data_IF_000097866868
#
_entry.id   IF_000097866868
#
_cell.length_a   1.000
_cell.length_b   1.000
_cell.length_c   1.000
_cell.angle_alpha   90.00
_cell.angle_beta   90.00
_cell.angle_gamma   90.00
#
_symmetry.space_group_name_H-M   'P 1'
#
loop_
_entity.id
_entity.type
_entity.pdbx_description
1 polymer ?
#
# COMPACT_ATOMS: atom_id res chain seq x y z
N UNK A 1 -14.23 4.01 16.38
CA UNK A 1 -13.41 4.98 16.75
C UNK A 1 -13.72 6.18 15.93
N UNK A 2 -13.51 7.73 16.40
CA UNK A 2 -13.43 9.15 14.87
C UNK A 2 -13.01 8.72 14.10
N UNK A 3 -13.19 9.25 12.87
CA UNK A 3 -12.94 8.92 11.39
C UNK A 3 -12.17 10.55 11.12
N UNK A 4 -10.60 10.40 10.60
CA UNK A 4 -10.59 11.71 9.76
C UNK A 4 -10.80 11.83 8.43
N UNK A 5 -11.60 12.63 7.78
CA UNK A 5 -12.25 12.70 6.91
C UNK A 5 -11.73 13.75 5.88
N UNK A 6 -11.31 13.71 4.40
CA UNK A 6 -10.73 14.82 4.26
C UNK A 6 -11.40 14.80 2.25
N UNK A 7 -12.13 15.75 2.07
CA UNK A 7 -12.91 15.86 0.95
C UNK A 7 -11.53 16.77 -0.42
N UNK A 8 -12.43 16.81 -1.69
CA UNK A 8 -11.66 17.14 -2.60
C UNK A 8 -10.93 18.81 -2.51
N UNK A 9 -12.36 18.92 -1.78
CA UNK A 9 -11.51 20.54 -1.46
C UNK A 9 -10.50 20.76 -0.88
N UNK A 10 -10.22 19.94 0.21
CA UNK A 10 -9.03 20.19 1.60
C UNK A 10 -7.94 20.22 1.13
N UNK A 11 -7.33 19.39 -0.54
CA UNK A 11 -6.19 19.09 -0.90
C UNK A 11 -6.39 19.84 -2.70
N UNK A 12 -6.62 21.42 -2.46
CA UNK A 12 -6.55 22.00 -3.77
C UNK A 12 -5.97 21.83 -4.79
N UNK A 13 -4.51 20.48 -4.53
CA UNK A 13 -4.01 20.87 -5.65
C UNK A 13 -3.09 19.79 -5.29
N UNK A 14 -2.72 18.42 -6.05
CA UNK A 14 -1.70 17.65 -5.73
C UNK A 14 -0.47 17.76 -4.64
N UNK A 15 0.17 18.71 -5.00
CA UNK A 15 1.20 19.06 -4.18
C UNK A 15 0.71 19.44 -2.49
N UNK A 16 -0.66 19.64 -2.29
CA UNK A 16 -1.59 19.63 -1.22
C UNK A 16 -1.08 18.76 -0.32
N UNK A 17 -1.88 17.52 -1.05
CA UNK A 17 -2.37 16.39 -0.96
C UNK A 17 -0.99 15.61 -0.67
N UNK A 18 -0.15 15.87 -0.90
CA UNK A 18 1.21 15.09 -1.15
C UNK A 18 1.87 14.99 0.22
N UNK A 19 1.34 16.01 0.95
CA UNK A 19 1.81 16.37 2.17
C UNK A 19 1.26 15.94 3.38
N UNK A 20 0.29 15.36 3.63
CA UNK A 20 -0.81 14.17 4.23
C UNK A 20 -0.31 12.98 3.64
N UNK A 21 0.28 12.30 4.45
CA UNK A 21 0.67 10.88 4.74
C UNK A 21 -0.10 10.40 5.76
N UNK A 22 -0.08 8.84 5.96
CA UNK A 22 -0.52 7.64 6.70
C UNK A 22 0.75 6.62 7.10
N UNK A 23 0.95 5.86 8.09
CA UNK A 23 1.46 5.05 8.06
C UNK A 23 0.65 3.83 9.17
N UNK A 24 0.96 2.74 8.52
CA UNK A 24 0.62 1.63 9.16
C UNK A 24 2.06 0.73 9.24
N UNK A 25 1.61 0.01 10.92
CA UNK A 25 2.86 -1.24 10.71
C UNK A 25 2.38 -2.01 11.37
N UNK A 26 3.64 -3.24 11.13
CA UNK A 26 3.14 -4.44 11.22
C UNK A 26 4.00 -4.78 13.04
N UNK A 27 4.41 -4.45 13.96
CA UNK A 27 5.14 -4.89 14.79
C UNK A 27 6.37 -5.29 14.78
N UNK A 28 7.00 -5.72 13.54
CA UNK A 28 7.91 -6.44 13.09
C UNK A 28 8.94 -5.29 12.53
N UNK A 29 8.63 -4.23 12.55
CA UNK A 29 9.54 -3.37 11.64
C UNK A 29 9.21 -3.21 10.25
N UNK A 30 8.52 -3.75 9.24
CA UNK A 30 7.51 -3.30 8.59
C UNK A 30 6.73 -2.23 8.60
N UNK A 31 6.13 -2.35 7.43
CA UNK A 31 5.45 -0.98 7.24
C UNK A 31 4.65 -0.51 6.06
N UNK A 32 3.58 0.19 5.82
CA UNK A 32 3.20 0.18 4.63
C UNK A 32 2.30 2.19 5.20
N UNK A 33 3.08 3.06 4.25
CA UNK A 33 3.38 4.60 4.07
C UNK A 33 2.88 4.73 2.68
N UNK A 34 1.73 5.28 2.39
CA UNK A 34 1.64 6.23 1.02
C UNK A 34 0.90 7.95 1.91
N UNK A 35 0.61 8.72 0.64
CA UNK A 35 -0.16 9.91 0.69
C UNK A 35 -1.60 9.34 0.77
N UNK A 36 -2.55 10.69 0.96
CA UNK A 36 -3.87 10.63 0.94
C UNK A 36 -4.26 10.87 -0.39
N UNK A 37 -3.26 10.89 -1.46
CA UNK A 37 -3.31 11.28 -3.03
C UNK A 37 -3.21 9.36 -3.54
N UNK A 38 -3.16 8.24 -2.66
CA UNK A 38 -2.36 7.15 -3.02
C UNK A 38 -1.32 7.08 -3.62
N UNK A 39 -0.13 7.82 -3.72
CA UNK A 39 0.84 8.09 -4.03
C UNK A 39 2.12 7.81 -2.92
N UNK A 40 3.52 7.41 -3.54
CA UNK A 40 4.23 7.40 -2.52
C UNK A 40 4.93 8.86 -3.27
N UNK A 41 5.22 10.40 -1.92
CA UNK A 41 5.94 11.57 -2.32
C UNK A 41 7.13 11.48 -1.77
N UNK A 42 7.75 9.93 -1.30
CA UNK A 42 9.22 10.15 -0.68
C UNK A 42 10.02 8.34 -1.18
N UNK A 43 10.76 8.35 -1.72
CA UNK A 43 11.53 6.77 -2.13
C UNK A 43 11.62 6.20 -0.46
N UNK A 44 11.14 6.61 0.47
CA UNK A 44 10.70 5.71 1.69
C UNK A 44 9.81 5.01 2.16
N UNK A 45 8.71 5.71 1.22
CA UNK A 45 7.14 5.32 1.38
C UNK A 45 7.02 3.98 -0.11
N UNK A 46 6.13 3.02 0.55
CA UNK A 46 5.64 2.47 -0.06
C UNK A 46 4.51 1.61 0.65
N UNK A 47 4.01 0.39 -0.17
CA UNK A 47 2.56 -0.05 -0.40
C UNK A 47 3.41 -1.20 0.83
N UNK A 48 4.32 -2.22 0.32
CA UNK A 48 4.92 -2.57 1.61
C UNK A 48 6.25 -2.86 1.65
N UNK A 49 6.54 -2.01 2.65
CA UNK A 49 8.16 -2.44 3.45
C UNK A 49 8.29 -3.17 4.34
N UNK A 50 9.31 -4.24 3.82
CA UNK A 50 9.28 -5.70 4.46
C UNK A 50 10.29 -5.75 5.80
N UNK A 51 10.24 -6.71 6.64
CA UNK A 51 11.35 -6.46 7.87
C UNK A 51 11.75 -8.29 7.54
N UNK A 52 12.69 -8.45 6.56
CA UNK A 52 13.47 -9.28 6.61
C UNK A 52 13.91 -9.99 7.68
N UNK A 53 14.55 -9.05 8.31
CA UNK A 53 15.22 -9.34 9.79
C UNK A 53 14.57 -8.27 10.47
N UNK A 54 13.88 -8.61 11.50
CA UNK A 54 12.70 -7.83 12.26
C UNK A 54 14.14 -7.24 13.60
N UNK A 55 13.79 -5.82 13.90
CA UNK A 55 13.57 -4.50 13.15
C UNK A 55 14.27 -4.33 12.31
N UNK A 56 15.27 -4.18 11.76
CA UNK A 56 16.08 -3.47 11.12
C UNK A 56 16.46 -3.61 10.00
N UNK A 57 16.57 -5.35 9.32
CA UNK A 57 16.76 -5.20 8.01
C UNK A 57 15.47 -5.33 6.81
N UNK A 58 15.42 -4.30 6.36
CA UNK A 58 13.79 -4.03 5.52
C UNK A 58 14.16 -3.85 4.30
N UNK A 59 13.42 -4.55 2.97
CA UNK A 59 13.27 -4.15 1.69
C UNK A 59 12.18 -4.01 1.18
N UNK A 60 11.98 -3.28 0.23
CA UNK A 60 11.44 -2.12 0.07
C UNK A 60 11.02 -3.09 -1.68
N UNK A 61 9.53 -3.99 -1.10
CA UNK A 61 9.28 -4.83 -2.32
C UNK A 61 8.01 -4.31 -2.94
N UNK A 62 6.91 -3.35 -2.25
CA UNK A 62 6.04 -2.83 -3.29
C UNK A 62 6.29 -1.14 -3.00
N UNK A 63 6.15 -0.65 -4.29
CA UNK A 63 5.97 0.99 -3.87
C UNK A 63 4.56 1.38 -3.96
N UNK A 64 3.67 1.05 -4.78
CA UNK A 64 2.54 0.91 -5.03
C UNK A 64 1.76 0.27 -5.93
N UNK A 65 0.45 0.20 -5.78
CA UNK A 65 -0.07 -0.65 -7.25
C UNK A 65 -0.78 0.49 -8.08
N UNK A 66 -0.82 0.54 -9.36
CA UNK A 66 -1.11 1.45 -10.30
C UNK A 66 -2.99 0.82 -10.68
N UNK A 67 -3.74 1.42 -10.57
CA UNK A 67 -5.00 1.11 -10.57
C UNK A 67 -5.46 1.69 -12.48
N UNK A 68 -6.06 0.98 -12.97
CA UNK A 68 -6.76 0.91 -14.57
C UNK A 68 -8.44 0.91 -14.45
N UNK A 69 -9.21 1.35 -14.65
CA UNK A 69 -10.32 1.48 -14.87
C UNK A 69 -10.66 1.71 -16.22
N UNK A 70 -11.40 0.31 -17.17
CA UNK A 70 -11.58 0.40 -18.87
C UNK A 70 -12.95 0.34 -18.79
N UNK A 71 -13.99 1.21 -18.87
CA UNK A 71 -15.33 1.24 -19.04
C UNK A 71 -15.78 1.83 -20.64
N UNK A 72 -16.93 1.30 -21.04
CA UNK A 72 -16.94 1.85 -22.20
C UNK A 72 -15.88 1.97 -23.29
N UNK A 73 -14.83 0.89 -23.55
CA UNK A 73 -13.88 0.71 -24.73
C UNK A 73 -12.43 1.87 -24.13
N UNK A 74 -12.84 2.46 -23.23
CA UNK A 74 -11.67 3.61 -22.80
C UNK A 74 -10.95 3.27 -21.42
N UNK A 75 -9.85 3.01 -21.30
CA UNK A 75 -8.90 3.18 -19.96
C UNK A 75 -8.73 4.50 -19.04
N UNK A 76 -8.71 4.07 -18.06
CA UNK A 76 -8.77 5.74 -17.24
C UNK A 76 -7.73 5.25 -16.16
N UNK A 77 -6.13 5.62 -16.03
CA UNK A 77 -5.61 5.66 -14.85
C UNK A 77 -5.98 6.24 -13.94
N UNK A 78 -6.36 5.31 -12.64
CA UNK A 78 -7.06 6.03 -10.87
C UNK A 78 -5.60 6.07 -10.04
N UNK A 79 -4.57 6.25 -10.37
CA UNK A 79 -3.29 6.31 -9.62
C UNK A 79 -2.86 7.76 -10.05
N UNK A 80 -2.17 8.43 -9.15
CA UNK A 80 -1.38 9.30 -9.43
C UNK A 80 -0.26 9.52 -9.59
N UNK A 81 0.90 9.39 -9.92
CA UNK A 81 2.18 9.29 -10.31
C UNK A 81 3.26 10.18 -10.52
N UNK A 82 4.52 11.05 -9.75
CA UNK A 82 5.10 11.77 -11.19
C UNK A 82 5.92 10.95 -11.52
N UNK A 83 6.74 11.18 -12.46
CA UNK A 83 7.86 10.48 -12.76
C UNK A 83 8.97 11.70 -13.09
N UNK A 84 10.37 11.02 -13.18
CA UNK A 84 11.07 12.06 -13.95
C UNK A 84 11.03 12.57 -15.47
N UNK A 85 10.27 11.80 -16.14
CA UNK A 85 10.00 12.24 -17.52
C UNK A 85 8.20 13.24 -16.94
N UNK A 86 8.31 13.75 -16.61
CA UNK A 86 7.30 14.67 -16.31
C UNK A 86 5.44 14.63 -17.27
N UNK A 87 5.94 14.02 -18.52
CA UNK A 87 4.99 14.50 -19.49
C UNK A 87 4.39 13.14 -19.22
N UNK A 88 4.65 12.26 -18.17
CA UNK A 88 4.61 10.50 -18.42
C UNK A 88 3.22 10.91 -16.53
N UNK A 89 3.65 11.80 -16.09
CA UNK A 89 2.42 12.52 -14.81
C UNK A 89 1.48 11.84 -15.24
N UNK A 90 0.76 10.85 -13.97
CA UNK A 90 -0.87 10.54 -14.20
C UNK A 90 -1.17 11.32 -13.40
N UNK A 91 -2.57 11.82 -13.27
CA UNK A 91 -3.54 12.59 -12.28
C UNK A 91 -4.97 11.78 -11.77
N UNK A 92 -4.53 10.63 -11.64
CA UNK A 92 -5.48 9.62 -11.22
C UNK A 92 -6.49 10.46 -9.68
N UNK A 93 -5.50 11.82 -8.95
CA UNK A 93 -6.09 11.77 -7.69
C UNK A 93 -7.43 12.78 -8.12
N UNK A 94 -7.62 13.20 -10.16
CA UNK A 94 -8.80 14.16 -10.22
C UNK A 94 -10.21 13.12 -10.26
N UNK A 95 -10.07 12.25 -10.07
CA UNK A 95 -11.35 10.90 -9.49
C UNK A 95 -11.41 10.42 -7.99
N UNK A 96 -10.40 11.45 -7.22
CA UNK A 96 -10.60 11.22 -6.13
C UNK A 96 -11.81 12.19 -5.13
N UNK A 97 -12.83 11.57 -4.43
CA UNK A 97 -13.70 12.45 -4.18
C UNK A 97 -13.50 12.11 -2.54
N UNK A 98 -12.55 11.95 -1.84
CA UNK A 98 -12.40 11.58 -0.28
C UNK A 98 -11.31 10.64 -0.03
N UNK A 99 -11.28 10.83 1.36
CA UNK A 99 -10.13 9.91 1.71
C UNK A 99 -10.60 10.62 2.83
N UNK A 100 -10.56 8.65 4.01
CA UNK A 100 -11.23 8.85 5.42
C UNK A 100 -9.89 7.70 6.06
N UNK A 101 -9.49 8.21 7.07
CA UNK A 101 -8.67 8.00 7.80
C UNK A 101 -9.11 7.03 8.95
N UNK A 102 -10.05 6.06 9.16
CA UNK A 102 -9.94 5.38 10.44
C UNK A 102 -9.28 4.21 11.25
N UNK A 103 -9.87 3.21 11.39
CA UNK A 103 -8.63 2.02 11.76
C UNK A 103 -7.74 1.95 10.53
N UNK A 104 -8.28 1.86 9.28
CA UNK A 104 -7.28 1.74 8.24
C UNK A 104 -7.71 2.97 7.16
N UNK A 105 -6.95 3.43 6.28
CA UNK A 105 -6.99 4.54 5.21
C UNK A 105 -8.50 4.17 4.11
N UNK A 106 -8.58 4.90 3.71
CA UNK A 106 -9.86 4.72 2.80
C UNK A 106 -10.15 5.42 1.43
N UNK A 107 -9.99 5.60 0.23
CA UNK A 107 -10.16 6.35 -0.47
C UNK A 107 -11.50 6.10 -1.12
N UNK A 108 -12.25 7.19 -1.87
CA UNK A 108 -13.45 7.10 -2.99
C UNK A 108 -13.62 7.74 -3.80
N UNK A 109 -13.22 6.91 -5.17
CA UNK A 109 -13.15 7.51 -6.06
C UNK A 109 -14.53 7.19 -6.64
N UNK A 110 -14.71 8.02 -8.04
CA UNK A 110 -15.97 8.16 -8.88
C UNK A 110 -15.20 8.79 -9.94
N UNK A 111 -15.85 7.29 -11.22
CA UNK A 111 -14.89 7.75 -12.52
C UNK A 111 -16.24 7.54 -13.49
N UNK A 112 -16.40 7.90 -14.59
CA UNK A 112 -17.97 7.64 -15.32
C UNK A 112 -19.10 6.62 -15.25
N UNK A 113 -19.34 7.01 -13.69
CA UNK A 113 -20.03 6.47 -13.15
C UNK A 113 -20.34 5.27 -12.35
N UNK A 114 -18.44 5.06 -12.28
CA UNK A 114 -18.30 3.97 -11.19
C UNK A 114 -17.98 4.44 -9.61
N UNK A 115 -18.06 3.79 -9.07
CA UNK A 115 -17.73 3.92 -7.78
C UNK A 115 -16.73 2.89 -7.56
N UNK A 116 -16.11 3.34 -6.62
CA UNK A 116 -14.70 2.84 -6.16
C UNK A 116 -13.97 2.98 -4.73
N UNK A 117 -14.38 2.01 -3.45
CA UNK A 117 -14.09 2.03 -2.07
C UNK A 117 -12.58 1.36 -2.44
N UNK A 118 -11.29 2.20 -1.99
CA UNK A 118 -10.38 1.63 -2.03
C UNK A 118 -9.92 1.42 -0.35
N UNK A 119 -9.52 -0.59 0.44
CA UNK A 119 -8.78 0.02 1.80
C UNK A 119 -7.83 -0.55 1.74
N UNK A 120 -6.82 0.41 2.51
CA UNK A 120 -5.16 -0.91 2.46
C UNK A 120 -5.40 -1.05 4.07
N UNK A 121 -4.84 -2.28 3.97
CA UNK A 121 -4.74 -2.65 5.57
C UNK A 121 -3.03 -3.56 5.89
N UNK A 122 -2.49 -3.36 7.18
CA UNK A 122 -1.08 -4.34 7.24
C UNK A 122 -1.26 -5.44 8.28
N UNK A 123 -0.89 -6.59 8.24
CA UNK A 123 -1.37 -7.37 9.56
C UNK A 123 -0.14 -7.31 10.45
N UNK A 124 -0.91 -6.88 11.64
CA UNK A 124 0.19 -7.50 12.87
C UNK A 124 0.59 -8.78 13.23
N UNK A 125 2.19 -8.64 13.10
CA UNK A 125 3.38 -9.65 13.31
C UNK A 125 3.38 -10.33 12.06
N UNK A 126 2.75 -9.84 10.72
CA UNK A 126 3.22 -10.70 9.87
C UNK A 126 3.75 -9.28 8.95
N UNK A 127 4.52 -9.71 8.02
CA UNK A 127 5.09 -8.64 6.53
C UNK A 127 3.58 -8.84 5.58
N UNK A 128 2.57 -8.79 5.97
CA UNK A 128 1.52 -8.92 4.93
C UNK A 128 0.49 -7.39 4.88
N UNK A 129 0.83 -7.31 3.63
CA UNK A 129 -0.35 -6.21 3.43
C UNK A 129 -1.86 -6.81 2.65
N UNK A 130 -2.67 -6.28 2.68
CA UNK A 130 -3.93 -6.27 2.04
C UNK A 130 -3.94 -5.31 1.01
N UNK A 131 -4.80 -5.00 0.17
CA UNK A 131 -5.50 -3.96 -0.95
C UNK A 131 -7.23 -4.36 -1.23
N UNK A 132 -7.96 -3.89 -0.51
CA UNK A 132 -9.23 -4.53 -0.73
C UNK A 132 -9.95 -3.48 -1.90
N UNK A 133 -10.93 -3.24 -3.05
CA UNK A 133 -11.58 -2.64 -3.63
C UNK A 133 -12.85 -3.07 -3.55
N UNK A 134 -13.82 -1.96 -3.19
CA UNK A 134 -15.22 -2.57 -3.24
C UNK A 134 -15.92 -1.50 -4.71
N UNK A 135 -16.16 -1.87 -5.50
CA UNK A 135 -16.37 -1.48 -6.91
C UNK A 135 -18.34 -1.46 -7.26
N UNK A 136 -18.49 -0.47 -7.37
CA UNK A 136 -19.94 -0.75 -7.91
C UNK A 136 -20.29 -0.15 -9.43
N UNK A 137 -20.76 -0.46 -10.43
CA UNK A 137 -21.11 -0.45 -11.50
C UNK A 137 -22.47 -0.41 -12.02
N UNK A 138 -23.03 0.20 -12.99
CA UNK A 138 -24.20 0.02 -13.87
C UNK A 138 -23.70 -0.70 -15.45
N UNK A 139 -22.52 -0.29 -15.74
CA UNK A 139 -21.51 -0.61 -16.98
C UNK A 139 -20.39 -1.61 -16.70
N UNK A 140 -21.22 -2.74 -17.66
CA UNK A 140 -20.06 -3.46 -18.31
C UNK A 140 -18.42 -3.12 -18.24
N UNK A 141 -17.33 -3.90 -17.89
CA UNK A 141 -15.50 -3.07 -18.02
C UNK A 141 -14.69 -4.60 -17.16
N UNK A 142 -13.66 -3.83 -17.26
CA UNK A 142 -12.71 -4.03 -16.44
C UNK A 142 -11.77 -2.84 -15.45
N UNK A 143 -11.47 -4.00 -14.19
CA UNK A 143 -10.34 -2.86 -13.14
C UNK A 143 -9.14 -4.11 -13.23
N UNK A 144 -8.02 -2.92 -13.28
CA UNK A 144 -6.78 -3.60 -13.09
C UNK A 144 -5.72 -3.03 -12.29
N UNK A 145 -5.63 -3.87 -11.17
CA UNK A 145 -3.70 -3.28 -10.59
C UNK A 145 -2.72 -4.05 -11.04
N UNK A 146 -1.71 -2.80 -11.37
CA UNK A 146 -0.11 -3.45 -11.57
C UNK A 146 0.39 -3.02 -10.26
N UNK A 147 1.27 -4.21 -9.94
CA UNK A 147 2.27 -3.67 -8.60
C UNK A 147 3.56 -3.58 -8.88
N UNK A 148 4.17 -1.80 -8.69
CA UNK A 148 5.19 -1.27 -8.98
C UNK A 148 6.07 -1.92 -7.81
N UNK A 149 6.76 -2.42 -8.23
CA UNK A 149 8.04 -3.13 -7.58
C UNK A 149 9.80 -2.83 -7.64
N UNK A 150 9.77 -3.08 -6.69
CA UNK A 150 11.35 -2.56 -6.36
C UNK A 150 12.50 -3.74 -5.77
N UNK A 151 11.82 -4.24 -4.75
CA UNK A 151 13.08 -5.67 -4.09
C UNK A 151 14.41 -5.34 -4.16
N UNK A 152 14.38 -4.36 -3.40
CA UNK A 152 15.81 -3.65 -3.13
C UNK A 152 15.86 -3.28 -1.61
N UNK A 153 16.64 -3.36 -0.93
CA UNK A 153 16.63 -2.77 0.58
C UNK A 153 16.45 -1.30 0.76
N UNK A 154 15.89 -1.59 2.21
CA UNK A 154 15.39 0.31 2.06
C UNK A 154 16.75 1.61 2.16
N UNK A 155 16.50 2.41 1.01
CA UNK A 155 17.42 3.28 0.76
C UNK A 155 18.29 2.97 -0.34
N UNK A 156 18.56 2.13 -1.04
CA UNK A 156 18.98 1.33 -1.92
C UNK A 156 18.22 1.77 -3.32
N UNK A 157 18.62 1.85 -4.72
CA UNK A 157 18.38 1.65 -5.43
C UNK A 157 18.25 0.19 -6.14
N UNK A 158 16.57 0.20 -7.17
CA UNK A 158 16.99 -0.95 -8.09
C UNK A 158 18.35 -0.95 -9.15
N UNK A 159 18.37 -2.30 -9.23
CA UNK A 159 19.77 -2.76 -9.56
C UNK A 159 19.19 -2.81 -11.91
N UNK A 160 20.32 -2.23 -12.39
CA UNK A 160 20.01 -2.29 -13.67
C UNK A 160 20.06 -4.20 -13.75
N UNK A 161 19.23 -4.35 -14.77
CA UNK A 161 19.02 -5.26 -15.17
C UNK A 161 18.62 -6.95 -14.55
N UNK A 162 18.25 -6.03 -13.15
CA UNK A 162 17.36 -6.95 -12.09
C UNK A 162 16.34 -8.04 -12.81
N UNK A 163 15.96 -8.95 -12.18
CA UNK A 163 15.17 -9.78 -13.25
C UNK A 163 13.92 -9.60 -11.80
N UNK A 164 13.05 -10.26 -12.63
CA UNK A 164 11.81 -10.13 -11.44
C UNK A 164 10.65 -11.50 -12.48
N UNK A 165 10.58 -12.78 -11.75
CA UNK A 165 9.91 -14.08 -11.71
C UNK A 165 8.70 -13.49 -11.26
N UNK A 166 7.07 -13.82 -11.93
CA UNK A 166 5.63 -13.61 -11.47
C UNK A 166 5.81 -14.86 -12.16
N UNK A 167 4.71 -16.03 -10.84
CA UNK A 167 4.04 -16.67 -11.35
C UNK A 167 2.21 -16.83 -10.82
N UNK A 168 1.56 -17.16 -10.91
CA UNK A 168 0.09 -17.54 -10.48
C UNK A 168 0.47 -16.94 -8.66
N UNK A 169 1.52 -17.08 -7.91
CA UNK A 169 1.32 -17.13 -6.24
C UNK A 169 2.46 -16.77 -5.94
N UNK A 170 3.45 -16.06 -6.58
CA UNK A 170 4.89 -15.36 -5.91
C UNK A 170 5.50 -14.79 -6.88
N UNK A 171 6.02 -13.49 -6.52
CA UNK A 171 6.93 -12.85 -7.29
C UNK A 171 8.51 -12.83 -6.60
N UNK A 172 9.73 -13.04 -7.82
CA UNK A 172 10.64 -13.62 -6.91
C UNK A 172 11.73 -12.65 -7.31
N UNK A 173 12.44 -11.79 -6.82
CA UNK A 173 13.54 -10.93 -7.04
C UNK A 173 14.80 -10.66 -6.13
N UNK A 174 15.97 -10.34 -6.63
CA UNK A 174 16.88 -10.53 -5.95
C UNK A 174 16.80 -11.65 -4.74
N UNK A 175 17.10 -12.40 -4.53
CA UNK A 175 16.21 -13.94 -3.71
C UNK A 175 15.32 -12.99 -2.48
N UNK A 176 14.53 -12.29 -2.76
CA UNK A 176 13.32 -12.50 -1.79
C UNK A 176 12.32 -12.94 -2.71
N UNK A 177 11.21 -14.03 -2.07
CA UNK A 177 9.87 -14.47 -2.47
C UNK A 177 9.00 -13.67 -1.94
N UNK A 178 7.97 -13.29 -2.86
CA UNK A 178 6.72 -12.32 -1.93
C UNK A 178 5.91 -13.27 -2.78
N UNK A 179 4.69 -14.01 -1.62
CA UNK A 179 3.77 -14.61 -2.38
C UNK A 179 2.48 -13.42 -2.28
N UNK A 180 1.60 -13.47 -3.18
CA UNK A 180 0.56 -13.18 -3.73
C UNK A 180 -0.82 -13.80 -3.75
N UNK A 181 -2.13 -13.30 -3.06
CA UNK A 181 -3.51 -14.11 -3.05
C UNK A 181 -4.26 -12.88 -3.65
N UNK A 182 -4.94 -13.72 -4.75
CA UNK A 182 -6.46 -12.62 -5.04
C UNK A 182 -7.41 -13.09 -5.81
N UNK A 183 -8.33 -12.96 -5.93
CA UNK A 183 -9.42 -13.20 -6.14
C UNK A 183 -9.27 -12.66 -7.96
N UNK A 184 -8.51 -12.03 -8.75
CA UNK A 184 -8.43 -11.36 -10.14
C UNK A 184 -7.83 -12.30 -10.62
N UNK A 185 -7.08 -12.53 -12.05
CA UNK A 185 -6.47 -12.86 -13.26
C UNK A 185 -5.23 -12.13 -13.18
N UNK A 186 -4.36 -13.38 -13.42
CA UNK A 186 -2.71 -12.29 -13.50
C UNK A 186 -2.50 -12.99 -14.96
N UNK A 187 -2.21 -11.41 -15.90
CA UNK A 187 -2.24 -11.37 -16.80
C UNK A 187 -0.59 -10.64 -16.77
N UNK A 188 0.48 -11.03 -17.57
CA UNK A 188 1.51 -10.83 -17.91
C UNK A 188 1.58 -9.49 -19.50
N UNK A 189 2.58 -8.70 -18.59
CA UNK A 189 2.93 -7.12 -19.51
C UNK A 189 3.21 -7.89 -20.49
N UNK A 190 3.21 -7.32 -21.78
CA UNK A 190 4.27 -7.38 -23.21
C UNK A 190 5.42 -7.22 -23.04
N UNK A 191 5.53 -6.04 -22.59
CA UNK A 191 7.14 -5.74 -22.10
C UNK A 191 7.47 -5.38 -20.26
N UNK A 192 8.58 -5.37 -20.29
CA UNK A 192 8.44 -5.02 -18.88
C UNK A 192 8.78 -3.41 -18.74
N UNK A 193 8.34 -2.96 -17.89
CA UNK A 193 8.03 -1.47 -18.02
C UNK A 193 8.58 -0.83 -16.78
N UNK A 194 10.14 -0.44 -16.95
CA UNK A 194 11.11 0.56 -16.51
C UNK A 194 10.23 1.59 -16.09
N UNK A 195 10.49 2.38 -14.75
CA UNK A 195 10.05 3.58 -14.33
C UNK A 195 11.08 4.33 -13.48
N UNK A 196 11.34 5.42 -13.74
CA UNK A 196 11.86 6.59 -13.05
C UNK A 196 11.27 7.30 -12.48
N UNK A 197 10.38 6.73 -11.14
CA UNK A 197 9.54 7.30 -9.97
C UNK A 197 10.17 9.21 -9.88
N UNK A 198 9.55 10.07 -9.49
CA UNK A 198 10.20 11.46 -8.69
C UNK A 198 9.37 11.66 -7.79
N UNK A 199 10.13 11.71 -6.61
CA UNK A 199 9.68 12.13 -5.26
C UNK A 199 9.84 12.93 -4.83
N UNK A 200 8.83 14.58 -4.82
CA UNK A 200 8.87 16.06 -5.10
C UNK A 200 9.52 16.07 -3.16
N UNK A 201 8.81 15.77 -2.02
CA UNK A 201 9.07 15.68 -0.98
C UNK A 201 10.40 15.61 -0.49
N UNK A 202 11.14 14.26 -1.14
CA UNK A 202 12.70 13.96 -0.90
C UNK A 202 13.50 15.25 -1.42
N UNK A 203 12.98 15.66 -2.80
CA UNK A 203 13.65 16.72 -3.81
C UNK A 203 13.98 17.80 -3.11
N UNK A 204 12.55 18.71 -2.34
CA UNK A 204 12.63 19.39 -1.24
C UNK A 204 13.48 19.40 -0.67
N UNK A 205 13.26 18.11 0.35
CA UNK A 205 14.27 17.94 1.70
C UNK A 205 16.13 18.25 1.07
N UNK A 206 16.03 18.39 -0.16
CA UNK A 206 17.54 18.25 -0.74
C UNK A 206 17.76 17.34 -0.87
N UNK A 207 17.18 15.62 -0.61
CA UNK A 207 17.84 14.26 -0.83
C UNK A 207 17.58 14.12 -2.42
N UNK A 208 17.86 12.95 -2.66
CA UNK A 208 17.73 12.50 -4.01
C UNK A 208 16.26 11.72 -3.87
N UNK A 209 15.66 12.80 -5.30
CA UNK A 209 14.19 12.75 -5.13
C UNK A 209 14.05 11.77 -6.26
N UNK A 210 15.02 10.64 -6.82
CA UNK A 210 14.53 9.90 -7.81
C UNK A 210 14.86 8.47 -7.44
N UNK A 211 14.07 7.61 -7.98
CA UNK A 211 13.77 6.15 -7.58
C UNK A 211 13.51 4.95 -8.80
N UNK A 212 13.62 4.32 -8.73
CA UNK A 212 13.45 3.52 -10.14
C UNK A 212 12.63 2.36 -9.79
N UNK A 213 11.17 1.77 -10.36
CA UNK A 213 10.72 0.25 -10.31
C UNK A 213 10.16 -0.06 -11.86
N UNK A 214 9.61 -1.19 -11.06
CA UNK A 214 9.66 -1.91 -12.53
C UNK A 214 7.87 -2.31 -12.07
N UNK A 215 7.42 -2.55 -13.61
CA UNK A 215 6.25 -3.64 -13.63
C UNK A 215 5.96 -4.13 -14.67
N UNK A 216 5.56 -5.74 -14.69
CA UNK A 216 5.62 -6.37 -15.89
C UNK A 216 4.75 -7.16 -16.03
N UNK A 217 3.46 -6.80 -14.91
CA UNK A 217 1.94 -7.89 -14.83
C UNK A 217 1.30 -6.90 -14.06
N UNK A 218 -0.43 -7.94 -14.47
CA UNK A 218 -1.02 -7.19 -13.61
C UNK A 218 -2.55 -8.02 -13.02
N UNK A 219 -3.04 -7.89 -12.34
CA UNK A 219 -4.24 -7.97 -11.39
C UNK A 219 -5.53 -7.78 -12.25
N UNK A 220 -6.03 -8.72 -13.18
CA UNK A 220 -7.78 -7.78 -13.83
C UNK A 220 -8.32 -8.74 -13.26
N UNK A 221 -9.51 -7.65 -13.32
CA UNK A 221 -10.77 -8.29 -12.89
C UNK A 221 -12.18 -7.94 -13.55
N UNK A 222 -13.18 -8.69 -14.09
CA UNK A 222 -14.30 -8.69 -14.89
C UNK A 222 -15.29 -7.26 -14.06
N UNK A 223 -15.75 -6.34 -14.58
CA UNK A 223 -16.52 -5.68 -13.94
C UNK A 223 -18.13 -6.19 -14.38
N UNK A 224 -19.17 -7.00 -13.71
CA UNK A 224 -20.52 -7.33 -14.48
C UNK A 224 -21.57 -6.27 -14.66
N UNK A 225 -21.45 -5.04 -14.09
CA UNK A 225 -22.19 -4.24 -15.02
C UNK A 225 -23.84 -4.07 -14.29
N UNK A 226 -23.90 -4.71 -13.47
CA UNK A 226 -25.45 -5.08 -13.19
C UNK A 226 -25.58 -4.57 -11.63
N UNK A 227 -25.01 -3.22 -11.57
CA UNK A 227 -24.90 -1.96 -10.06
C UNK A 227 -24.85 -2.62 -9.25
N UNK A 228 -24.75 -4.35 -8.83
CA UNK A 228 -24.30 -4.70 -7.37
C UNK A 228 -22.70 -4.32 -7.17
N UNK A 229 -22.62 -4.36 -6.45
CA UNK A 229 -21.35 -4.20 -5.43
C UNK A 229 -20.22 -5.51 -6.01
N UNK A 230 -19.47 -5.21 -6.38
CA UNK A 230 -18.00 -6.09 -6.22
C UNK A 230 -16.87 -6.31 -5.49
N UNK A 231 -16.23 -6.72 -4.65
CA UNK A 231 -15.24 -6.65 -4.06
C UNK A 231 -13.97 -7.49 -5.12
N UNK A 232 -13.22 -7.08 -5.36
CA UNK A 232 -11.73 -7.12 -5.45
C UNK A 232 -10.20 -6.80 -4.77
N UNK A 233 -9.78 -7.77 -4.48
CA UNK A 233 -8.52 -7.55 -3.61
C UNK A 233 -7.15 -7.79 -4.17
N UNK A 234 -6.35 -7.74 -4.07
CA UNK A 234 -5.00 -8.54 -3.46
C UNK A 234 -3.99 -8.32 -2.06
N UNK A 235 -3.44 -9.27 -1.76
CA UNK A 235 -2.58 -9.38 -0.55
C UNK A 235 -1.15 -9.57 -1.27
N UNK A 236 -0.21 -9.43 -0.41
CA UNK A 236 1.10 -9.51 -0.43
C UNK A 236 1.38 -10.16 1.11
N UNK A 237 2.32 -11.39 0.99
CA UNK A 237 2.96 -11.49 2.21
C UNK A 237 4.04 -12.40 2.28
N UNK A 238 5.50 -12.05 2.94
CA UNK A 238 6.60 -12.90 3.13
C UNK A 238 6.47 -14.34 3.38
N UNK A 239 5.31 -14.27 3.99
CA UNK A 239 4.29 -15.66 4.20
C UNK A 239 4.03 -16.46 3.20
N UNK A 240 3.98 -17.95 3.10
CA UNK A 240 4.00 -18.70 1.76
C UNK A 240 1.95 -18.68 1.98
N UNK A 241 1.61 -18.64 2.94
CA UNK A 241 0.34 -18.74 3.18
C UNK A 241 -1.29 -17.72 2.78
N UNK A 242 -0.45 -17.54 1.84
CA UNK A 242 -1.13 -16.41 0.49
C UNK A 242 -3.29 -16.81 0.42
N UNK A 243 -3.25 -18.16 0.26
CA UNK A 243 -4.15 -18.91 -0.52
C UNK A 243 -5.25 -19.32 0.80
N UNK A 244 -4.88 -18.33 1.88
CA UNK A 244 -5.99 -18.40 2.97
C UNK A 244 -6.61 -17.09 2.74
N UNK A 245 -6.54 -16.01 2.03
CA UNK A 245 -7.03 -14.74 2.06
C UNK A 245 -8.30 -15.21 0.65
N UNK A 246 -9.68 -14.72 1.21
CA UNK A 246 -10.88 -14.39 0.29
C UNK A 246 -11.47 -13.20 0.70
N UNK A 247 -12.94 -12.47 0.59
CA UNK A 247 -13.42 -11.60 0.58
C UNK A 247 -13.99 -11.81 2.29
N UNK A 248 -14.32 -13.01 2.59
CA UNK A 248 -15.03 -13.28 3.65
C UNK A 248 -13.87 -12.57 5.12
N UNK A 249 -12.74 -13.80 4.64
CA UNK A 249 -11.53 -13.44 5.72
C UNK A 249 -11.15 -11.84 5.40
N UNK A 250 -10.95 -11.39 4.46
CA UNK A 250 -10.44 -10.04 4.65
C UNK A 250 -11.54 -8.91 5.13
N UNK A 251 -12.93 -9.13 5.22
CA UNK A 251 -13.84 -8.62 5.90
C UNK A 251 -13.75 -8.66 7.50
N UNK A 252 -13.41 -9.66 7.77
CA UNK A 252 -13.38 -10.32 9.05
C UNK A 252 -12.30 -9.57 9.92
N UNK A 253 -11.18 -9.82 8.99
CA UNK A 253 -9.82 -9.15 9.60
C UNK A 253 -10.04 -7.73 9.42
N UNK A 254 -10.84 -6.95 8.76
CA UNK A 254 -11.02 -5.46 9.28
C UNK A 254 -11.54 -5.06 10.13
N UNK A 255 -12.95 -6.09 10.44
CA UNK A 255 -13.28 -5.62 11.84
C UNK A 255 -12.64 -6.00 13.04
N UNK A 256 -11.75 -7.16 12.94
CA UNK A 256 -11.05 -7.50 14.02
C UNK A 256 -9.72 -6.72 14.10
N UNK A 257 -9.12 -6.06 13.10
CA UNK A 257 -8.33 -4.40 13.19
C UNK A 257 -8.54 -3.11 13.74
N UNK A 258 -10.31 -3.32 13.51
CA UNK A 258 -11.33 -1.97 14.17
C UNK A 258 -11.00 -2.07 15.78
N UNK A 259 -11.55 -3.57 16.03
CA UNK A 259 -11.40 -3.27 17.60
C UNK A 259 -10.52 -3.43 18.43
N UNK A 260 -9.16 -4.22 17.36
CA UNK A 260 -7.87 -4.18 18.34
C UNK A 260 -7.52 -2.82 18.29
N UNK A 261 -7.75 -1.76 17.48
CA UNK A 261 -7.45 -0.50 17.79
C UNK A 261 -8.33 0.37 18.70
N UNK A 262 -9.16 0.13 18.56
CA UNK A 262 -10.09 0.39 20.08
C UNK A 262 -10.01 -0.04 21.10
N UNK A 263 -9.51 -1.38 21.55
CA UNK A 263 -8.87 -1.75 22.83
C UNK A 263 -7.75 -1.11 23.03
N UNK A 264 -6.49 -0.60 22.08
CA UNK A 264 -5.53 -0.12 22.25
C UNK A 264 -5.96 1.92 22.79
N UNK A 265 -7.16 2.74 22.05
CA UNK A 265 -7.80 4.01 22.81
C UNK A 265 -8.22 3.65 23.78
N UNK A 266 -9.13 2.41 24.53
CA UNK A 266 -9.85 1.98 25.59
C UNK A 266 -8.50 1.89 26.40
N UNK A 267 -7.60 1.15 26.47
CA UNK A 267 -6.31 0.85 27.06
C UNK A 267 -5.42 2.01 27.54
N UNK A 268 -5.54 3.02 26.77
CA UNK A 268 -4.90 4.45 26.91
C UNK A 268 -5.01 5.09 28.24
N UNK A 269 -6.74 4.98 28.53
CA UNK A 269 -7.27 5.77 29.91
C UNK A 269 -7.43 7.08 29.57
N UNK A 270 -6.97 7.76 28.11
CA UNK A 270 -7.55 8.91 27.78
C UNK A 270 -8.92 9.18 27.35
N UNK A 271 -10.02 10.08 28.15
CA UNK A 271 -10.61 10.40 27.48
C UNK A 271 -11.40 10.75 26.42
N UNK A 272 -10.44 11.72 25.72
CA UNK A 272 -11.07 12.56 24.68
C UNK A 272 -10.51 11.84 23.46
N UNK A 273 -11.48 12.02 22.46
CA UNK A 273 -10.95 12.03 21.18
C UNK A 273 -9.74 12.08 20.23
N UNK A 274 -8.87 12.86 20.61
CA UNK A 274 -7.97 13.19 19.91
C UNK A 274 -6.82 12.20 20.85
N UNK A 275 -6.62 12.76 21.53
CA UNK A 275 -6.11 11.61 23.08
C UNK A 275 -5.57 10.08 22.32
N UNK A 276 -7.24 9.70 22.62
CA UNK A 276 -7.41 8.38 22.09
C UNK A 276 -6.95 7.75 20.68
N UNK A 277 -6.73 9.09 19.56
CA UNK A 277 -6.45 8.91 18.53
C UNK A 277 -4.94 8.56 18.37
N UNK A 278 -4.42 9.81 19.13
CA UNK A 278 -2.57 9.48 19.21
C UNK A 278 -2.22 8.08 19.99
N UNK A 279 -3.02 7.67 21.20
CA UNK A 279 -2.73 6.41 21.85
C UNK A 279 -2.06 5.38 20.69
N UNK A 280 -3.24 5.61 19.55
CA UNK A 280 -3.46 4.50 18.75
C UNK A 280 -2.41 4.63 17.61
N UNK A 281 -1.96 5.73 17.09
CA UNK A 281 -0.89 6.70 16.16
C UNK A 281 0.33 6.29 16.71
N UNK A 282 0.61 5.99 17.96
CA UNK A 282 1.54 6.04 19.14
C UNK A 282 2.04 4.52 19.27
N UNK A 283 1.08 3.84 19.24
CA UNK A 283 1.27 2.28 18.63
C UNK A 283 1.81 1.86 17.40
N UNK A 284 2.11 2.66 16.67
CA UNK A 284 2.96 2.15 15.40
C UNK A 284 3.66 2.36 15.59
N UNK A 285 4.77 3.12 16.47
CA UNK A 285 6.07 3.28 16.79
C UNK A 285 6.45 1.88 17.89
N UNK A 286 5.78 0.96 17.92
CA UNK A 286 5.88 -0.10 19.50
C UNK A 286 6.62 -1.16 18.11
N UNK A 287 7.52 -1.86 18.50
CA UNK A 287 8.10 -3.10 17.94
C UNK A 287 7.70 -4.36 18.68
N UNK A 288 7.50 -4.98 18.48
CA UNK A 288 7.76 -6.42 19.36
C UNK A 288 8.73 -6.80 18.84
N UNK A 289 9.98 -7.42 19.81
CA UNK A 289 11.09 -8.34 19.48
C UNK A 289 10.96 -9.60 20.29
N UNK A 290 10.88 -10.35 19.62
CA UNK A 290 11.28 -11.55 20.29
C UNK A 290 12.13 -11.93 20.80
N UNK A 291 12.13 -12.44 22.19
CA UNK A 291 13.06 -12.67 23.52
C UNK A 291 14.54 -12.92 22.47
N UNK A 292 13.82 -14.47 21.70
CA UNK A 292 15.42 -14.97 20.91
C UNK A 292 15.85 -13.95 20.01
N UNK A 293 15.89 -12.76 20.17
CA UNK A 293 16.44 -11.71 18.98
C UNK A 293 17.33 -11.00 19.76
N UNK A 294 17.23 -10.76 21.65
CA UNK A 294 17.97 -10.14 22.30
C UNK A 294 19.29 -10.30 22.33
N UNK A 295 20.15 -10.45 21.32
CA UNK A 295 21.48 -11.00 21.78
C UNK A 295 22.27 -10.02 22.25
N UNK A 296 22.75 -10.94 24.20
CA UNK A 296 23.03 -10.79 24.99
C UNK A 296 24.23 -9.22 24.67
N UNK A 297 24.01 -7.91 25.44
CA UNK A 297 25.05 -7.11 25.20
C UNK A 297 26.28 -7.90 25.61
N UNK A 298 27.60 -7.65 24.24
CA UNK A 298 28.51 -8.13 24.61
C UNK A 298 29.88 -7.53 26.01
N UNK A 299 30.04 -7.97 26.80
CA UNK A 299 30.29 -7.57 27.49
C UNK A 299 31.85 -7.54 27.36
N UNK A 300 32.22 -6.26 26.92
CA UNK A 300 33.26 -5.57 26.70
C UNK A 300 34.14 -5.36 27.88
N UNK A 301 34.85 -7.21 28.37
CA UNK A 301 35.71 -7.48 29.13
C UNK A 301 36.73 -6.45 28.78
N UNK A 302 37.40 -4.80 29.64
CA UNK A 302 38.18 -4.31 29.18
C UNK A 302 39.33 -4.87 30.33
N UNK A 303 40.63 -5.92 29.91
CA UNK A 303 41.97 -6.04 30.47
C UNK A 303 42.86 -4.95 30.24
#
# INVERSE_FOLDING_TARGET
>A
MDRIRLNASEWMDFRSGEKKCFLLTNGLGGYCSLTVMGNAARNDQALLMGALKAPTVREHLISNVWETLEVDGEETELFSQEFVNRTQNTEGFRFLEGFEMGSLPVWFYRVKGVEIEKTIGMVQGENTVLVRYRVRSGKKGSFSIRPVMRFAAKGEQLQEGQDFAVDRKCIASNGVILSYGTNGELQMEKERIWRDLFFEQDARDGRDGIGSAVVNHRIWFEMTGDGREQVFFVVYSLADDVDKWDEERIALWIEGEEKRQEAIAEKSGISDLVGKRLAVSASQYITELSLIHISEPTRRSYI
#
